data_IF_731931454995
#
_entry.id   IF_731931454995
#
_cell.length_a   1.000
_cell.length_b   1.000
_cell.length_c   1.000
_cell.angle_alpha   90.00
_cell.angle_beta   90.00
_cell.angle_gamma   90.00
#
_symmetry.space_group_name_H-M   'P 1'
#
loop_
_entity.id
_entity.type
_entity.pdbx_description
1 polymer ?
#
# COMPACT_ATOMS: atom_id res chain seq x y z
N UNK A 1 9.95 -0.44 46.31
CA UNK A 1 9.87 0.53 44.94
C UNK A 1 8.75 1.36 45.59
N UNK A 2 8.92 2.59 45.16
CA UNK A 2 7.38 3.44 45.72
C UNK A 2 7.06 3.79 44.48
N UNK A 3 5.83 3.57 44.38
CA UNK A 3 4.77 3.83 43.10
C UNK A 3 5.47 5.62 42.52
N UNK A 4 5.48 6.53 42.99
CA UNK A 4 6.07 7.74 42.33
C UNK A 4 7.06 7.81 41.42
N UNK A 5 7.99 6.90 42.11
CA UNK A 5 9.28 6.74 40.89
C UNK A 5 8.72 6.12 40.01
N UNK A 6 8.42 5.10 40.03
CA UNK A 6 8.03 4.05 38.62
C UNK A 6 6.92 4.67 38.08
N UNK A 7 6.11 6.05 38.34
CA UNK A 7 5.43 6.50 37.65
C UNK A 7 6.36 7.77 36.99
N UNK A 8 6.88 8.35 37.68
CA UNK A 8 8.32 9.54 37.00
C UNK A 8 9.10 8.66 36.06
N UNK A 9 9.82 7.18 36.31
CA UNK A 9 10.46 6.71 34.86
C UNK A 9 9.76 6.31 33.69
N UNK A 10 8.11 5.98 33.81
CA UNK A 10 7.15 5.60 32.60
C UNK A 10 6.86 7.11 32.03
N UNK A 11 6.53 8.09 32.78
CA UNK A 11 6.81 9.43 32.36
C UNK A 11 7.47 10.25 31.37
N UNK A 12 8.88 9.67 32.01
CA UNK A 12 10.32 10.29 31.35
C UNK A 12 10.50 9.33 30.06
N UNK A 13 10.24 8.35 29.85
CA UNK A 13 10.24 7.22 28.81
C UNK A 13 9.43 7.75 27.76
N UNK A 14 8.18 7.78 28.03
CA UNK A 14 7.62 8.33 26.85
C UNK A 14 8.10 9.47 26.82
N UNK A 15 8.25 10.90 27.55
CA UNK A 15 8.73 11.71 26.88
C UNK A 15 9.71 11.35 25.66
N UNK A 16 11.10 10.75 25.59
CA UNK A 16 11.86 10.21 25.05
C UNK A 16 11.35 9.97 23.63
N UNK A 17 10.61 9.18 23.68
CA UNK A 17 9.86 8.43 22.68
C UNK A 17 9.33 9.89 21.80
N UNK A 18 8.16 10.93 22.40
CA UNK A 18 7.56 11.38 21.73
C UNK A 18 8.57 12.88 21.11
N UNK A 19 9.93 12.88 21.88
CA UNK A 19 10.63 13.61 21.92
C UNK A 19 11.65 13.04 20.13
N UNK A 20 11.72 11.60 20.25
CA UNK A 20 12.58 11.25 19.20
C UNK A 20 11.62 11.21 17.80
N UNK A 21 10.52 11.03 17.87
CA UNK A 21 9.37 10.95 17.03
C UNK A 21 9.02 12.70 16.23
N UNK A 22 9.53 13.72 16.87
CA UNK A 22 9.08 14.90 17.28
C UNK A 22 10.44 15.42 16.07
N UNK A 23 11.43 14.87 16.61
CA UNK A 23 12.82 15.56 15.63
C UNK A 23 12.74 14.30 14.66
N UNK A 24 12.61 13.61 14.61
CA UNK A 24 12.35 12.86 13.18
C UNK A 24 11.07 13.85 12.37
N UNK A 25 10.28 13.78 12.77
CA UNK A 25 9.15 14.95 11.87
C UNK A 25 9.68 16.12 11.15
N UNK A 26 10.72 16.77 12.35
CA UNK A 26 11.03 18.28 11.65
C UNK A 26 12.46 17.86 10.98
N UNK A 27 13.43 16.54 11.01
CA UNK A 27 14.49 16.27 9.86
C UNK A 27 13.75 15.77 8.88
N UNK A 28 12.57 15.53 8.81
CA UNK A 28 12.20 14.85 7.19
C UNK A 28 11.86 16.42 6.53
N UNK A 29 12.07 16.76 5.48
CA UNK A 29 12.53 17.47 4.12
C UNK A 29 11.41 18.56 3.92
N UNK A 30 9.71 17.61 4.41
CA UNK A 30 8.55 18.18 4.09
C UNK A 30 7.99 18.73 5.57
N UNK A 31 8.29 18.14 6.75
CA UNK A 31 7.71 18.16 8.33
C UNK A 31 6.30 17.51 8.10
N UNK A 32 6.02 16.89 7.03
CA UNK A 32 4.80 15.76 7.13
C UNK A 32 5.10 14.58 7.31
N UNK A 33 4.25 13.87 8.21
CA UNK A 33 4.56 12.37 8.25
C UNK A 33 4.31 11.66 7.13
N UNK A 34 4.88 10.86 6.79
CA UNK A 34 5.10 9.55 5.56
C UNK A 34 3.88 9.59 5.56
N UNK A 35 3.40 9.43 3.57
CA UNK A 35 2.39 9.01 3.17
C UNK A 35 2.43 7.56 3.32
N UNK A 36 1.16 7.17 4.36
CA UNK A 36 1.24 5.76 4.38
C UNK A 36 0.12 4.80 3.56
N UNK A 37 -0.47 5.81 2.45
CA UNK A 37 -0.87 5.02 1.25
C UNK A 37 0.17 4.48 0.42
N UNK A 38 -0.37 3.26 0.52
CA UNK A 38 0.58 1.70 -0.36
C UNK A 38 0.56 2.70 -1.84
N UNK A 39 -0.38 3.14 -2.20
CA UNK A 39 -0.55 3.68 -3.60
C UNK A 39 0.60 5.03 -4.11
N UNK A 40 0.67 5.80 -3.12
CA UNK A 40 1.27 6.49 -3.43
C UNK A 40 3.00 7.00 -3.20
N UNK A 41 3.13 5.65 -3.01
CA UNK A 41 4.52 5.16 -2.54
C UNK A 41 5.32 4.60 -3.79
N UNK A 42 6.46 5.54 -4.47
CA UNK A 42 7.01 5.46 -5.58
C UNK A 42 8.25 4.04 -5.57
N UNK A 43 8.19 4.05 -4.36
CA UNK A 43 9.02 2.43 -3.69
C UNK A 43 8.40 1.37 -3.86
N UNK A 44 6.93 0.99 -3.91
CA UNK A 44 6.28 -0.02 -3.54
C UNK A 44 5.95 -0.17 -5.51
N UNK A 45 5.30 0.80 -5.66
CA UNK A 45 4.96 0.87 -7.36
C UNK A 45 6.05 0.37 -8.50
N UNK A 46 7.27 0.45 -8.15
CA UNK A 46 8.42 0.20 -8.65
C UNK A 46 8.57 -1.55 -8.61
N UNK A 47 8.49 -1.85 -7.35
CA UNK A 47 7.85 -3.31 -6.97
C UNK A 47 6.53 -3.82 -7.90
N UNK A 48 6.21 -3.50 -8.22
CA UNK A 48 4.73 -3.69 -9.19
C UNK A 48 3.85 -3.88 -8.12
N UNK A 49 4.11 -3.46 -6.77
CA UNK A 49 2.74 -3.48 -5.71
C UNK A 49 1.96 -2.53 -5.75
N UNK A 50 0.80 -2.64 -5.94
CA UNK A 50 -0.53 -1.66 -5.84
C UNK A 50 -2.02 -2.12 -4.64
N UNK A 51 -2.62 -1.32 -4.41
CA UNK A 51 -3.48 -1.17 -3.77
C UNK A 51 -4.46 -2.21 -3.93
N UNK A 52 -4.96 -3.30 -3.35
CA UNK A 52 -5.40 -4.59 -3.16
C UNK A 52 -7.09 -4.31 -4.39
N UNK A 53 -7.25 -2.93 -4.59
CA UNK A 53 -8.83 -2.17 -5.79
C UNK A 53 -8.29 -2.45 -6.88
N UNK A 54 -6.87 -1.83 -6.90
CA UNK A 54 -6.48 -1.43 -8.08
C UNK A 54 -5.83 -2.91 -9.08
N UNK A 55 -5.26 -3.95 -7.94
CA UNK A 55 -4.81 -5.15 -8.00
C UNK A 55 -6.16 -6.05 -8.93
N UNK A 56 -7.29 -5.80 -7.87
CA UNK A 56 -8.59 -6.79 -8.59
C UNK A 56 -9.13 -6.27 -10.08
N UNK A 57 -9.31 -4.68 -9.95
CA UNK A 57 -9.30 -4.32 -11.48
C UNK A 57 -7.91 -4.63 -12.78
N UNK A 58 -6.90 -5.06 -12.58
CA UNK A 58 -5.81 -5.29 -13.47
C UNK A 58 -6.16 -6.71 -13.43
N UNK A 59 -6.48 -7.50 -12.91
CA UNK A 59 -7.03 -8.94 -12.81
C UNK A 59 -8.09 -9.32 -13.79
N UNK A 60 -9.21 -8.81 -13.20
CA UNK A 60 -10.92 -8.15 -13.75
C UNK A 60 -10.53 -7.73 -15.43
N UNK A 61 -9.65 -7.06 -16.00
CA UNK A 61 -9.24 -6.61 -17.12
C UNK A 61 -8.71 -7.50 -17.55
N UNK A 62 -7.72 -8.51 -17.30
CA UNK A 62 -6.89 -9.56 -18.26
C UNK A 62 -7.83 -10.38 -18.37
N UNK A 63 -8.75 -10.70 -17.35
CA UNK A 63 -9.53 -12.11 -17.75
C UNK A 63 -10.51 -11.32 -18.25
N UNK A 64 -11.38 -10.24 -18.67
CA UNK A 64 -11.95 -9.84 -19.59
C UNK A 64 -11.74 -9.96 -20.98
N UNK A 65 -9.78 -10.09 -21.46
CA UNK A 65 -9.30 -9.98 -22.42
C UNK A 65 -9.40 -11.14 -23.38
N UNK A 66 -8.91 -12.35 -21.92
CA UNK A 66 -8.72 -13.48 -22.51
C UNK A 66 -10.19 -14.11 -22.81
N UNK A 67 -11.40 -13.87 -21.98
CA UNK A 67 -12.19 -14.50 -22.10
C UNK A 67 -12.63 -13.63 -24.24
N UNK A 68 -12.27 -12.35 -24.24
CA UNK A 68 -12.78 -11.61 -25.93
C UNK A 68 -11.71 -12.71 -26.90
N UNK A 69 -10.67 -12.88 -26.52
CA UNK A 69 -9.56 -13.41 -27.51
C UNK A 69 -10.40 -15.09 -27.25
N UNK A 70 -10.84 -15.69 -26.57
CA UNK A 70 -11.09 -17.20 -26.72
C UNK A 70 -12.40 -17.07 -27.29
N UNK A 71 -13.22 -16.14 -27.20
CA UNK A 71 -15.05 -16.16 -28.12
C UNK A 71 -14.19 -15.63 -29.46
N UNK A 72 -13.39 -14.83 -29.57
CA UNK A 72 -13.19 -14.51 -31.28
C UNK A 72 -12.54 -15.88 -31.80
N UNK A 73 -11.49 -16.37 -31.07
CA UNK A 73 -10.82 -18.11 -31.46
C UNK A 73 -12.12 -19.13 -32.05
N UNK A 74 -13.20 -19.10 -31.53
CA UNK A 74 -14.33 -20.29 -30.94
C UNK A 74 -15.20 -19.79 -32.46
N UNK A 75 -15.65 -18.36 -32.78
CA UNK A 75 -16.43 -18.18 -33.64
C UNK A 75 -15.66 -18.60 -35.44
N UNK A 76 -14.04 -18.26 -34.96
CA UNK A 76 -13.27 -18.91 -36.46
C UNK A 76 -12.86 -20.34 -36.58
N UNK A 77 -13.52 -20.92 -35.74
CA UNK A 77 -12.98 -22.72 -35.32
C UNK A 77 -14.86 -23.28 -35.76
N UNK A 78 -15.76 -22.91 -35.73
CA UNK A 78 -16.69 -23.15 -35.99
C UNK A 78 -17.13 -23.13 -37.77
N UNK A 79 -16.81 -24.32 -38.29
CA UNK A 79 -16.87 -24.21 -40.40
C UNK A 79 -18.42 -23.70 -40.34
N UNK A 80 -18.97 -22.96 -40.54
CA UNK A 80 -20.55 -22.71 -40.50
C UNK A 80 -21.16 -21.47 -40.21
N UNK A 81 -20.72 -20.06 -40.08
CA UNK A 81 -21.22 -19.01 -40.33
C UNK A 81 -20.96 -18.64 -41.94
N UNK A 82 -22.09 -18.20 -41.97
CA UNK A 82 -22.16 -17.68 -43.70
C UNK A 82 -21.30 -16.43 -44.00
#
# INVERSE_FOLDING_TARGET
MNFVVVLLFAVLLMAVAFAGLAIKILTEKKGEFPNLHIGANPHMKERGITCAQTFDKIEQAQARKELRFKELSLIKEEPGSC
#
